data_IF_334142506278
#
_entry.id   IF_334142506278
#
_cell.length_a   1.000
_cell.length_b   1.000
_cell.length_c   1.000
_cell.angle_alpha   90.00
_cell.angle_beta   90.00
_cell.angle_gamma   90.00
#
_symmetry.space_group_name_H-M   'P 1'
#
loop_
_entity.id
_entity.type
_entity.pdbx_description
1 polymer ?
#
# COMPACT_ATOMS: atom_id res chain seq x y z
N UNK A 1 45.19 -22.09 24.60
CA UNK A 1 44.17 -21.75 23.86
C UNK A 1 44.35 -20.95 22.72
N UNK A 2 44.47 -21.92 20.84
CA UNK A 2 44.88 -21.61 20.19
C UNK A 2 44.23 -20.31 19.52
N UNK A 3 44.61 -19.20 18.71
CA UNK A 3 43.96 -17.85 17.98
C UNK A 3 43.00 -18.55 17.05
N UNK A 4 42.64 -19.35 17.00
CA UNK A 4 41.56 -20.64 15.66
C UNK A 4 40.64 -20.51 16.91
N UNK A 5 40.46 -20.78 17.87
CA UNK A 5 39.31 -21.16 18.93
C UNK A 5 38.19 -20.38 19.10
N UNK A 6 39.24 -18.75 19.63
CA UNK A 6 38.68 -17.56 19.55
C UNK A 6 38.01 -17.12 18.21
N UNK A 7 38.44 -17.10 16.93
CA UNK A 7 37.64 -17.04 15.63
C UNK A 7 36.68 -17.24 14.90
N UNK A 8 36.42 -18.56 15.51
CA UNK A 8 35.33 -19.61 15.59
C UNK A 8 34.35 -19.24 16.28
N UNK A 9 34.47 -19.33 17.77
CA UNK A 9 33.44 -18.76 18.30
C UNK A 9 33.22 -17.18 18.06
N UNK A 10 33.98 -16.51 17.96
CA UNK A 10 33.62 -15.11 16.96
C UNK A 10 32.70 -14.99 16.29
N UNK A 11 32.86 -15.80 15.15
CA UNK A 11 31.81 -16.44 13.92
C UNK A 11 30.54 -16.87 14.62
N UNK A 12 30.74 -17.83 15.28
CA UNK A 12 29.29 -18.29 16.00
C UNK A 12 29.03 -17.16 16.20
N UNK A 13 29.31 -16.61 17.18
CA UNK A 13 28.35 -15.20 18.55
C UNK A 13 27.68 -14.15 17.40
N UNK A 14 28.76 -14.16 16.24
CA UNK A 14 28.41 -13.26 15.20
C UNK A 14 27.23 -13.67 14.14
N UNK A 15 27.06 -14.72 14.23
CA UNK A 15 26.06 -15.84 13.21
C UNK A 15 24.75 -15.98 13.95
N UNK A 16 25.20 -16.29 15.19
CA UNK A 16 23.65 -16.17 16.30
C UNK A 16 22.91 -14.69 16.24
N UNK A 17 23.64 -13.66 15.99
CA UNK A 17 23.13 -12.52 17.03
C UNK A 17 22.66 -11.91 15.44
N UNK A 18 22.76 -12.35 13.83
CA UNK A 18 22.17 -12.36 12.31
C UNK A 18 20.66 -12.68 12.19
N UNK A 19 20.28 -13.55 12.76
CA UNK A 19 18.79 -13.47 12.66
C UNK A 19 18.10 -13.61 13.53
N UNK A 20 17.44 -12.36 13.24
CA UNK A 20 16.11 -11.76 14.17
C UNK A 20 14.93 -12.54 12.89
N UNK A 21 15.09 -12.63 11.78
CA UNK A 21 14.27 -13.20 10.80
C UNK A 21 14.66 -14.87 10.56
N UNK A 22 13.28 -15.41 11.18
CA UNK A 22 12.92 -16.91 10.94
C UNK A 22 12.92 -16.94 9.36
N UNK A 23 13.65 -17.58 8.54
CA UNK A 23 13.40 -17.89 7.53
C UNK A 23 11.60 -17.86 7.44
N UNK A 24 11.22 -17.02 6.65
CA UNK A 24 9.63 -17.23 6.14
C UNK A 24 9.31 -18.69 5.37
N UNK A 25 9.01 -19.56 6.11
CA UNK A 25 8.56 -20.76 5.73
C UNK A 25 6.96 -20.65 5.07
N UNK A 26 7.25 -20.52 4.02
CA UNK A 26 5.52 -20.62 2.99
C UNK A 26 4.91 -21.66 3.73
N UNK A 27 4.77 -22.81 5.26
CA UNK A 27 4.06 -23.56 5.53
C UNK A 27 3.66 -23.22 6.82
N UNK A 28 2.26 -23.33 6.71
CA UNK A 28 0.93 -23.02 8.21
C UNK A 28 1.27 -22.44 9.03
N UNK A 29 1.38 -20.90 9.25
CA UNK A 29 1.30 -20.22 9.94
C UNK A 29 -0.22 -19.75 10.36
N UNK A 30 -0.99 -20.54 11.07
CA UNK A 30 -1.69 -19.88 11.73
C UNK A 30 -2.00 -18.42 11.64
N UNK A 31 -2.93 -17.59 11.01
CA UNK A 31 -3.37 -16.09 10.62
C UNK A 31 -3.76 -15.68 11.72
N UNK A 32 -2.45 -14.80 12.36
CA UNK A 32 -2.51 -14.40 13.68
C UNK A 32 -3.14 -13.34 12.57
N UNK A 33 -4.29 -12.44 13.42
CA UNK A 33 -4.40 -10.99 12.67
C UNK A 33 -3.40 -9.83 12.72
N UNK A 34 -2.77 -9.37 12.02
CA UNK A 34 -1.39 -8.59 12.71
C UNK A 34 -2.38 -7.47 12.91
N UNK A 35 -2.11 -6.80 14.08
CA UNK A 35 -2.86 -5.02 14.29
C UNK A 35 -1.88 -4.38 14.28
N UNK A 36 -2.55 -3.02 14.03
CA UNK A 36 -2.15 -1.69 13.97
C UNK A 36 -0.79 -1.81 14.64
N UNK A 37 -0.93 -1.94 16.32
CA UNK A 37 0.57 -1.94 16.85
C UNK A 37 1.73 -2.60 16.13
N UNK A 38 1.14 -3.92 15.77
CA UNK A 38 2.53 -4.78 15.11
C UNK A 38 2.90 -4.32 13.84
N UNK A 39 2.01 -3.40 13.11
CA UNK A 39 2.28 -3.00 11.62
C UNK A 39 3.01 -1.87 11.69
N UNK A 40 3.37 -1.21 13.01
CA UNK A 40 4.01 0.15 13.36
C UNK A 40 5.24 -0.30 13.60
N UNK A 41 5.07 -1.63 15.02
CA UNK A 41 6.56 -2.21 15.13
C UNK A 41 7.46 -2.70 14.18
N UNK A 42 6.70 -3.25 12.89
CA UNK A 42 7.33 -4.04 11.85
C UNK A 42 7.50 -2.40 11.08
N UNK A 43 6.90 -1.34 10.83
CA UNK A 43 7.81 -0.92 10.07
C UNK A 43 8.70 0.02 11.16
N UNK A 44 8.65 0.17 11.80
CA UNK A 44 10.09 0.34 12.75
C UNK A 44 11.31 -0.18 12.38
N UNK A 45 11.05 -1.69 12.88
CA UNK A 45 12.56 -2.12 12.49
C UNK A 45 12.99 -2.37 10.67
N UNK A 46 12.19 -1.60 9.41
CA UNK A 46 12.51 -1.39 8.31
C UNK A 46 13.46 -0.15 8.57
N UNK A 47 12.54 0.98 9.29
CA UNK A 47 13.12 2.01 9.28
C UNK A 47 14.91 2.33 9.96
N UNK A 48 14.44 1.66 10.92
CA UNK A 48 16.00 1.01 12.09
C UNK A 48 17.45 0.56 10.89
N UNK A 49 16.90 -0.57 10.32
CA UNK A 49 17.56 -1.39 9.36
C UNK A 49 18.20 -0.29 7.49
N UNK A 50 17.86 1.00 7.41
CA UNK A 50 18.22 2.01 6.57
C UNK A 50 17.90 3.23 7.15
N UNK A 51 18.67 3.35 8.76
CA UNK A 51 19.04 4.40 9.30
C UNK A 51 17.67 5.81 9.09
N UNK A 52 16.57 5.28 8.78
CA UNK A 52 15.51 6.26 8.83
C UNK A 52 14.87 7.13 10.46
N UNK A 53 14.66 8.04 10.37
CA UNK A 53 14.57 8.82 11.24
C UNK A 53 13.55 8.80 11.87
N UNK A 54 12.34 8.59 10.95
CA UNK A 54 10.78 8.83 10.79
C UNK A 54 10.05 8.01 9.94
N UNK A 55 8.88 7.47 10.23
CA UNK A 55 7.71 6.65 8.83
C UNK A 55 6.55 6.98 8.82
N UNK A 56 5.57 6.86 8.32
CA UNK A 56 4.43 6.47 7.57
C UNK A 56 3.88 5.54 6.83
N UNK A 57 2.55 5.15 6.81
CA UNK A 57 2.01 4.15 6.24
C UNK A 57 0.57 4.93 5.83
N UNK A 58 0.69 5.62 4.29
CA UNK A 58 -0.22 6.13 4.06
C UNK A 58 -1.69 5.24 2.83
N UNK A 59 -2.79 5.02 2.87
CA UNK A 59 -3.65 4.73 1.60
C UNK A 59 -3.67 5.54 0.86
N UNK A 60 -4.10 5.62 -0.56
CA UNK A 60 -4.31 6.58 -1.59
C UNK A 60 -6.05 6.67 -1.77
N UNK A 61 -6.66 7.76 -1.32
CA UNK A 61 -8.26 8.06 -1.48
C UNK A 61 -8.06 7.36 -3.08
N UNK A 62 -9.47 6.56 -2.92
CA UNK A 62 -10.27 6.04 -4.09
C UNK A 62 -10.74 6.58 -5.55
N UNK A 63 -11.22 8.09 -4.10
CA UNK A 63 -11.76 9.01 -5.11
C UNK A 63 -11.03 9.84 -6.21
N UNK A 64 -11.24 9.94 -7.44
CA UNK A 64 -10.54 10.27 -8.82
C UNK A 64 -10.52 11.77 -8.53
N UNK A 65 -12.08 12.56 -8.21
CA UNK A 65 -11.62 14.06 -7.75
C UNK A 65 -10.75 14.84 -6.75
N UNK A 66 -10.64 14.04 -5.44
CA UNK A 66 -9.54 14.46 -5.07
C UNK A 66 -8.56 13.16 -4.19
N UNK A 67 -7.49 12.54 -5.21
CA UNK A 67 -6.81 12.16 -4.66
C UNK A 67 -5.70 12.57 -3.64
N UNK A 68 -5.49 12.05 -2.67
CA UNK A 68 -4.73 12.23 -1.53
C UNK A 68 -4.70 11.16 -0.69
N UNK A 69 -3.45 11.28 0.14
CA UNK A 69 -2.61 10.38 1.24
C UNK A 69 -3.88 10.25 2.24
N UNK A 70 -4.45 9.73 2.80
CA UNK A 70 -4.83 9.11 3.98
C UNK A 70 -3.83 8.62 5.05
N UNK A 71 -3.65 8.71 5.94
CA UNK A 71 -2.60 8.31 7.20
C UNK A 71 -2.98 7.22 7.80
N UNK A 72 -2.58 5.63 7.33
CA UNK A 72 -3.07 4.95 8.65
C UNK A 72 -2.33 4.87 9.85
N UNK A 73 -0.69 5.35 10.20
CA UNK A 73 -0.25 4.79 11.42
C UNK A 73 1.36 6.02 10.59
N UNK A 74 2.19 6.30 11.68
CA UNK A 74 3.62 6.52 12.06
C UNK A 74 4.41 6.48 12.58
N UNK A 75 5.64 7.05 12.77
CA UNK A 75 6.72 6.66 13.89
C UNK A 75 6.17 7.45 15.19
N UNK A 76 4.89 8.28 15.48
CA UNK A 76 4.40 8.94 16.84
C UNK A 76 3.40 8.47 17.05
N UNK A 77 2.99 7.14 16.62
CA UNK A 77 1.53 6.15 16.90
C UNK A 77 1.67 6.14 18.53
N UNK A 78 0.39 6.12 18.67
CA UNK A 78 -0.78 6.90 18.45
C UNK A 78 -1.23 8.02 18.27
N UNK A 79 -0.44 8.89 18.62
CA UNK A 79 -0.51 10.21 17.93
C UNK A 79 -0.21 10.27 16.62
N UNK A 80 -0.13 11.33 15.76
CA UNK A 80 0.32 11.77 14.72
C UNK A 80 1.43 12.97 14.63
N UNK A 81 2.25 12.42 13.81
CA UNK A 81 3.43 13.16 13.28
C UNK A 81 3.38 14.88 12.66
N UNK A 82 3.90 16.03 12.93
CA UNK A 82 3.48 17.02 11.96
C UNK A 82 4.21 16.72 10.53
N UNK A 83 5.42 15.96 9.78
CA UNK A 83 5.57 15.58 8.93
C UNK A 83 4.35 14.64 8.25
N UNK A 84 3.43 13.66 8.77
CA UNK A 84 2.31 13.15 8.18
C UNK A 84 1.26 13.87 8.14
N UNK A 85 1.10 15.06 8.77
CA UNK A 85 -0.29 16.24 8.46
C UNK A 85 0.35 17.21 7.56
N UNK A 86 1.50 17.30 7.41
CA UNK A 86 1.94 18.17 5.58
C UNK A 86 1.88 17.22 4.58
N UNK A 87 2.79 15.89 4.83
CA UNK A 87 2.34 14.63 3.41
C UNK A 87 1.03 14.59 2.91
N UNK A 88 -0.49 14.38 4.10
CA UNK A 88 -1.11 14.21 3.84
C UNK A 88 -2.25 15.44 3.14
N UNK A 89 -1.73 16.43 3.26
CA UNK A 89 -2.02 18.10 2.92
C UNK A 89 -1.85 17.84 0.93
N UNK A 90 -1.75 18.81 0.73
CA UNK A 90 -2.16 19.64 -0.78
C UNK A 90 -0.72 19.08 -1.63
N UNK A 91 0.22 18.71 -0.90
CA UNK A 91 1.88 19.02 -1.84
C UNK A 91 2.08 17.48 -2.23
N UNK A 92 1.12 16.07 -2.00
CA UNK A 92 1.09 14.94 -2.05
C UNK A 92 0.81 14.74 -3.32
N UNK A 93 0.16 15.21 -4.12
CA UNK A 93 -0.32 15.06 -5.60
C UNK A 93 -0.17 14.44 -6.48
N UNK A 94 1.24 14.76 -7.06
CA UNK A 94 2.51 13.74 -8.02
C UNK A 94 2.63 12.25 -7.42
N UNK A 95 3.15 12.26 -6.14
CA UNK A 95 3.36 10.85 -5.49
C UNK A 95 2.05 10.09 -5.77
N UNK A 96 0.68 10.56 -4.93
CA UNK A 96 -0.51 10.01 -5.60
C UNK A 96 -0.68 9.99 -6.92
N UNK A 97 -0.47 9.97 -7.96
CA UNK A 97 -0.77 10.14 -9.16
C UNK A 97 -0.22 8.83 -9.46
N UNK A 98 1.66 9.11 -9.38
CA UNK A 98 2.89 7.72 -8.81
C UNK A 98 1.92 7.24 -8.82
N UNK A 99 1.80 6.49 -7.50
CA UNK A 99 1.83 5.50 -6.73
C UNK A 99 0.21 4.53 -7.38
N UNK A 100 -0.72 5.23 -8.11
CA UNK A 100 -1.71 4.37 -8.84
C UNK A 100 -1.06 3.60 -9.82
N UNK A 101 0.16 3.99 -10.49
CA UNK A 101 0.19 3.83 -12.19
C UNK A 101 1.68 3.29 -11.63
N UNK A 102 2.26 3.27 -10.67
CA UNK A 102 4.20 2.89 -10.69
C UNK A 102 3.96 1.81 -8.94
N UNK A 103 5.05 1.11 -9.01
CA UNK A 103 5.42 1.08 -7.53
C UNK A 103 6.89 1.26 -7.52
N UNK A 104 7.37 1.98 -8.52
CA UNK A 104 8.91 2.66 -8.92
C UNK A 104 9.48 3.35 -7.43
N UNK A 105 9.75 3.15 -6.61
CA UNK A 105 10.03 3.67 -5.62
C UNK A 105 10.68 5.44 -5.98
N UNK A 106 10.44 6.53 -5.19
CA UNK A 106 10.61 7.85 -4.86
C UNK A 106 11.55 8.42 -3.54
N UNK A 107 12.75 8.96 -4.46
CA UNK A 107 13.74 9.53 -3.20
C UNK A 107 13.61 11.37 -3.54
N UNK A 108 13.81 11.83 -2.46
CA UNK A 108 14.20 13.27 -2.55
C UNK A 108 15.04 13.63 -1.25
N UNK A 109 15.92 14.46 -1.53
CA UNK A 109 16.95 15.40 -0.39
C UNK A 109 16.72 16.78 -0.90
N UNK A 110 16.54 17.23 0.80
CA UNK A 110 17.16 18.53 0.91
C UNK A 110 18.53 19.01 0.62
N UNK A 111 18.63 19.99 0.00
CA UNK A 111 19.52 20.66 -0.17
C UNK A 111 20.85 20.61 0.18
N UNK A 112 21.44 19.94 1.38
CA UNK A 112 22.62 20.39 2.10
C UNK A 112 23.18 18.71 2.19
N UNK A 113 22.22 17.58 1.88
CA UNK A 113 22.70 15.91 1.73
C UNK A 113 23.18 15.24 0.69
N UNK A 114 23.98 15.87 -0.17
CA UNK A 114 24.73 15.52 -1.37
C UNK A 114 25.12 14.06 -1.29
N UNK A 115 25.51 13.16 -0.50
CA UNK A 115 25.72 11.93 -0.44
C UNK A 115 24.77 10.72 -0.60
N UNK A 116 23.29 11.46 0.21
CA UNK A 116 22.28 10.92 -0.07
C UNK A 116 21.75 10.94 -1.17
N UNK A 117 21.85 11.96 -2.14
CA UNK A 117 21.62 12.54 -3.42
C UNK A 117 22.51 11.09 -4.60
N UNK A 118 23.45 11.36 -3.87
CA UNK A 118 24.97 10.42 -5.07
C UNK A 118 24.48 8.90 -4.82
N UNK A 119 24.27 8.63 -3.44
CA UNK A 119 23.61 7.31 -2.79
C UNK A 119 22.56 6.43 -3.87
N UNK A 120 21.38 7.41 -3.78
CA UNK A 120 20.05 7.39 -4.04
C UNK A 120 19.95 7.22 -6.15
N UNK A 121 20.65 8.19 -6.61
CA UNK A 121 21.41 8.73 -7.98
C UNK A 121 21.61 7.10 -8.31
N UNK A 122 22.47 6.20 -7.43
CA UNK A 122 23.02 5.40 -8.38
C UNK A 122 22.46 4.11 -8.32
N UNK A 123 21.04 4.20 -7.57
CA UNK A 123 20.31 3.25 -7.33
C UNK A 123 19.32 2.65 -8.70
N UNK A 124 19.86 1.56 -9.44
CA UNK A 124 18.32 0.88 -10.63
C UNK A 124 16.83 1.27 -9.87
N UNK A 125 15.83 1.71 -10.36
CA UNK A 125 14.80 1.81 -10.54
C UNK A 125 14.13 2.11 -9.59
N UNK A 126 15.24 3.55 -9.57
CA UNK A 126 14.09 4.53 -8.27
C UNK A 126 14.07 5.98 -9.42
N UNK A 127 13.34 6.70 -8.65
CA UNK A 127 13.05 8.21 -9.26
C UNK A 127 13.34 9.76 -8.15
N UNK A 128 13.83 10.33 -8.45
CA UNK A 128 14.03 11.86 -7.51
C UNK A 128 12.70 12.48 -7.84
N UNK A 129 12.15 12.82 -6.76
CA UNK A 129 11.15 13.50 -7.08
C UNK A 129 11.41 15.37 -6.10
N UNK A 130 10.42 15.88 -6.06
CA UNK A 130 10.35 17.13 -5.38
C UNK A 130 10.26 16.51 -3.66
N UNK A 131 10.73 17.64 -2.95
CA UNK A 131 10.30 17.02 -0.88
C UNK A 131 8.89 16.93 -1.02
N UNK A 132 8.51 15.98 0.28
CA UNK A 132 7.08 15.97 0.33
C UNK A 132 7.04 16.93 1.63
N UNK A 133 7.88 16.99 2.52
CA UNK A 133 7.79 17.86 3.43
C UNK A 133 9.17 19.01 3.29
N UNK A 134 9.05 20.07 3.49
CA UNK A 134 10.16 21.26 3.13
C UNK A 134 11.29 20.93 4.55
N UNK A 135 12.69 20.98 3.78
CA UNK A 135 13.87 20.69 5.00
C UNK A 135 14.07 19.20 5.50
N UNK A 136 13.41 18.19 4.65
CA UNK A 136 13.46 16.86 4.60
C UNK A 136 13.78 16.32 3.28
N UNK A 137 14.63 14.68 3.75
CA UNK A 137 15.10 14.13 3.00
C UNK A 137 14.10 12.55 3.25
N UNK A 138 14.25 12.00 1.93
CA UNK A 138 13.36 10.46 2.52
C UNK A 138 13.09 10.07 0.97
N UNK A 139 12.79 8.72 1.26
CA UNK A 139 12.42 7.69 0.12
C UNK A 139 10.52 7.08 0.33
N UNK A 140 10.28 7.04 -1.16
CA UNK A 140 8.70 6.40 -0.69
C UNK A 140 8.88 5.32 -1.31
N UNK A 141 7.86 4.30 -0.93
CA UNK A 141 7.61 3.00 -1.38
C UNK A 141 6.17 2.99 -1.85
N UNK A 142 5.72 3.49 -3.13
CA UNK A 142 4.65 3.19 -3.90
C UNK A 142 4.28 1.38 -3.60
N UNK A 143 3.14 1.09 -2.62
CA UNK A 143 2.38 -0.45 -2.78
C UNK A 143 1.15 -0.60 -2.87
N UNK A 144 0.74 -1.60 -2.74
CA UNK A 144 -0.49 -2.49 -3.68
C UNK A 144 -0.93 -3.63 -3.06
N UNK A 145 -2.06 -3.75 -2.63
CA UNK A 145 -3.29 -4.63 -1.96
C UNK A 145 -4.13 -5.26 -3.01
N UNK A 146 -4.63 -6.14 -2.52
CA UNK A 146 -5.68 -6.76 -3.44
C UNK A 146 -7.27 -5.75 -4.05
N UNK A 147 -7.26 -5.51 -4.78
CA UNK A 147 -8.61 -5.11 -5.06
C UNK A 147 -8.29 -3.64 -5.25
N UNK A 148 -7.40 -3.25 -5.77
CA UNK A 148 -6.84 -2.24 -6.32
C UNK A 148 -6.71 -1.18 -5.25
N UNK A 149 -6.61 -1.96 -4.26
CA UNK A 149 -6.43 -0.43 -2.95
C UNK A 149 -4.78 -0.21 -3.69
N UNK A 150 -4.25 1.17 -3.25
CA UNK A 150 -2.97 1.16 -2.77
C UNK A 150 -2.55 2.60 -2.24
N UNK A 151 -0.94 1.91 -1.47
CA UNK A 151 -0.59 3.20 -0.97
C UNK A 151 0.57 3.23 -0.87
N UNK A 152 1.74 4.36 0.32
CA UNK A 152 2.69 4.76 0.17
C UNK A 152 3.35 4.37 1.92
N UNK A 153 4.32 3.80 1.73
CA UNK A 153 5.17 3.82 2.63
C UNK A 153 6.23 4.89 2.31
N UNK A 154 6.39 5.39 3.11
CA UNK A 154 7.43 6.87 3.66
C UNK A 154 8.52 6.75 4.70
N UNK A 155 9.12 6.74 3.97
CA UNK A 155 10.94 7.18 5.46
C UNK A 155 11.63 8.10 5.33
N UNK A 156 11.40 9.26 5.83
CA UNK A 156 12.12 10.14 6.72
C UNK A 156 13.54 10.00 7.08
N UNK A 157 14.54 10.93 6.87
CA UNK A 157 15.55 11.14 7.30
C UNK A 157 16.91 11.66 6.47
N UNK A 158 18.07 11.88 7.17
CA UNK A 158 19.00 12.85 6.37
C UNK A 158 20.43 11.63 6.53
N UNK A 159 19.79 10.79 7.08
CA UNK A 159 21.21 9.57 7.16
C UNK A 159 20.30 8.25 6.52
N UNK A 160 19.71 8.19 5.82
CA UNK A 160 19.05 7.35 5.01
C UNK A 160 20.40 6.60 4.78
N UNK A 161 20.68 5.18 4.46
CA UNK A 161 21.72 4.34 4.18
C UNK A 161 20.82 3.24 3.36
N UNK A 162 20.67 2.84 2.04
CA UNK A 162 20.34 1.96 1.40
C UNK A 162 21.21 1.33 -0.11
N UNK A 163 21.43 0.36 0.15
CA UNK A 163 22.25 -0.86 -0.86
C UNK A 163 21.14 -1.22 -2.17
N UNK A 164 21.64 -1.09 -3.43
CA UNK A 164 20.95 -1.93 -4.49
C UNK A 164 20.04 -3.18 -3.94
N UNK A 165 20.54 -4.29 -3.19
CA UNK A 165 20.06 -5.63 -2.72
C UNK A 165 18.67 -4.99 -1.91
N UNK A 166 19.41 -4.10 -1.03
CA UNK A 166 18.57 -4.28 0.18
C UNK A 166 17.07 -3.04 -0.05
N UNK A 167 17.65 -2.46 -1.09
CA UNK A 167 16.13 -1.61 -1.55
C UNK A 167 14.99 -2.89 -2.48
N UNK A 168 15.02 -4.07 -2.62
CA UNK A 168 14.29 -4.72 -3.13
C UNK A 168 13.75 -5.29 -2.58
N UNK A 169 14.59 -5.97 -0.99
CA UNK A 169 14.27 -6.63 0.17
C UNK A 169 12.97 -5.76 0.98
N UNK A 170 13.89 -4.18 1.34
CA UNK A 170 12.77 -3.01 1.79
C UNK A 170 11.45 -3.31 1.51
N UNK A 171 11.83 -2.82 -0.05
CA UNK A 171 10.38 -2.67 -0.70
C UNK A 171 9.16 -4.07 -0.76
N UNK A 172 9.94 -4.93 -0.47
CA UNK A 172 9.08 -6.70 -0.69
C UNK A 172 8.62 -6.36 0.67
N UNK A 173 9.34 -5.84 1.97
CA UNK A 173 8.73 -6.03 3.16
C UNK A 173 7.63 -5.00 3.28
N UNK A 174 7.55 -3.82 2.23
CA UNK A 174 6.90 -2.43 2.43
C UNK A 174 5.34 -3.08 2.06
N UNK A 175 5.48 -3.84 0.82
CA UNK A 175 4.53 -4.64 0.07
C UNK A 175 3.40 -5.67 1.31
N UNK A 176 4.21 -6.96 1.69
CA UNK A 176 3.67 -7.64 2.89
C UNK A 176 3.31 -6.63 3.80
N UNK A 177 3.61 -5.68 4.31
CA UNK A 177 3.42 -4.85 5.91
C UNK A 177 2.16 -4.39 4.85
N UNK A 178 1.83 -3.45 3.63
CA UNK A 178 0.86 -2.82 3.42
C UNK A 178 -0.67 -3.90 3.17
N UNK A 179 -0.13 -5.19 2.55
CA UNK A 179 -1.13 -6.53 2.36
C UNK A 179 -1.80 -6.65 3.61
N UNK A 180 -0.70 -6.95 4.62
CA UNK A 180 -1.59 -6.97 5.94
C UNK A 180 -2.38 -6.05 6.62
N UNK A 181 -1.74 -4.40 6.68
CA UNK A 181 -2.86 -3.53 7.41
C UNK A 181 -4.08 -3.02 6.36
N UNK A 182 -4.13 -3.22 4.76
CA UNK A 182 -5.10 -3.30 4.13
C UNK A 182 -6.44 -4.43 4.33
N UNK A 183 -5.76 -5.46 4.71
CA UNK A 183 -6.67 -6.75 5.42
C UNK A 183 -7.58 -6.26 6.18
N UNK A 184 -6.55 -5.62 6.99
CA UNK A 184 -7.50 -5.22 8.31
C UNK A 184 -8.51 -4.22 8.88
N UNK A 185 -8.30 -3.15 7.62
CA UNK A 185 -9.28 -2.10 7.47
C UNK A 185 -10.21 -3.12 6.82
N UNK A 186 -11.55 -3.03 7.39
CA UNK A 186 -12.31 -3.51 7.08
C UNK A 186 -13.00 -1.80 6.03
N UNK A 187 -12.76 -2.36 4.65
CA UNK A 187 -12.44 -1.45 3.51
C UNK A 187 -13.22 -0.01 3.94
N UNK A 188 -13.21 0.53 2.57
CA UNK A 188 -14.12 1.53 2.01
C UNK A 188 -15.68 0.29 1.62
N UNK A 189 -15.04 -1.09 1.41
CA UNK A 189 -15.97 -2.49 1.50
C UNK A 189 -17.28 -2.22 2.71
N UNK A 190 -17.13 -1.66 4.33
CA UNK A 190 -17.60 -1.08 5.28
C UNK A 190 -18.69 -0.05 4.68
N UNK A 191 -18.22 1.12 3.96
CA UNK A 191 -19.20 1.48 3.41
C UNK A 191 -19.76 1.39 1.87
N UNK A 192 -19.49 0.48 1.68
CA UNK A 192 -20.63 -0.14 0.28
C UNK A 192 -21.31 -1.10 0.90
N UNK A 193 -22.73 -0.66 1.34
CA UNK A 193 -23.43 -2.24 1.26
C UNK A 193 -23.33 -3.14 0.74
N UNK A 194 -22.38 -4.49 1.33
CA UNK A 194 -22.22 -5.23 0.77
C UNK A 194 -23.05 -6.11 -0.55
N UNK A 195 -22.47 -5.93 -1.63
CA UNK A 195 -22.79 -5.78 -2.81
C UNK A 195 -23.19 -7.32 -3.22
N UNK A 196 -24.39 -7.94 -3.28
CA UNK A 196 -25.26 -9.45 -3.61
C UNK A 196 -24.66 -10.05 -4.38
N UNK A 197 -24.57 -11.54 -4.70
CA UNK A 197 -24.08 -12.26 -5.64
C UNK A 197 -24.64 -12.51 -6.87
N UNK A 198 -26.00 -11.42 -7.04
CA UNK A 198 -27.23 -11.32 -7.89
C UNK A 198 -27.12 -9.79 -8.52
N UNK A 199 -26.69 -9.02 -7.41
CA UNK A 199 -25.83 -7.80 -8.03
C UNK A 199 -24.64 -7.53 -8.81
N UNK A 200 -23.62 -8.60 -8.25
CA UNK A 200 -22.77 -8.57 -9.17
C UNK A 200 -22.56 -9.58 -10.19
N UNK A 201 -23.41 -10.45 -10.78
CA UNK A 201 -23.79 -10.92 -11.72
C UNK A 201 -24.70 -10.37 -12.56
N UNK A 202 -25.65 -9.75 -12.38
CA UNK A 202 -26.16 -8.60 -13.50
C UNK A 202 -25.13 -7.40 -13.47
N UNK A 203 -24.06 -6.72 -12.88
CA UNK A 203 -23.25 -5.88 -13.16
C UNK A 203 -22.50 -6.34 -14.04
N UNK A 204 -21.48 -7.75 -13.92
CA UNK A 204 -20.93 -8.84 -15.03
C UNK A 204 -21.65 -8.65 -16.37
N UNK A 205 -22.93 -9.27 -16.00
CA UNK A 205 -23.72 -8.80 -17.80
C UNK A 205 -23.64 -7.44 -18.34
N UNK A 206 -23.61 -6.89 -17.41
CA UNK A 206 -24.01 -4.81 -18.13
C UNK A 206 -22.57 -4.64 -18.70
N UNK A 207 -21.73 -5.46 -17.86
CA UNK A 207 -19.96 -4.78 -18.52
C UNK A 207 -19.60 -5.65 -19.74
N UNK A 208 -20.39 -6.93 -19.92
CA UNK A 208 -20.62 -7.81 -21.40
C UNK A 208 -21.47 -6.85 -22.48
N UNK A 209 -21.92 -5.67 -22.14
CA UNK A 209 -23.05 -5.06 -23.01
C UNK A 209 -24.25 -5.72 -23.19
N UNK A 210 -24.94 -6.37 -22.14
CA UNK A 210 -26.31 -7.00 -22.13
C UNK A 210 -27.17 -6.02 -21.97
N UNK A 211 -28.40 -6.16 -22.29
CA UNK A 211 -29.39 -5.14 -21.91
C UNK A 211 -30.20 -6.15 -20.39
N UNK A 212 -30.99 -5.07 -20.45
CA UNK A 212 -32.06 -5.65 -18.80
C UNK A 212 -32.55 -6.72 -19.38
N UNK A 213 -33.22 -6.80 -20.53
CA UNK A 213 -34.11 -7.77 -21.13
C UNK A 213 -33.34 -9.19 -21.04
N UNK A 214 -31.92 -8.93 -21.63
CA UNK A 214 -31.01 -10.29 -22.09
C UNK A 214 -30.46 -10.72 -20.35
N UNK A 215 -30.44 -9.97 -19.44
CA UNK A 215 -29.97 -9.65 -18.51
C UNK A 215 -30.98 -10.87 -17.39
N UNK A 216 -32.40 -9.99 -17.78
CA UNK A 216 -33.22 -11.01 -17.36
C UNK A 216 -33.86 -12.33 -17.62
N UNK A 217 -33.28 -12.66 -18.69
CA UNK A 217 -33.37 -13.83 -19.22
C UNK A 217 -32.54 -15.14 -18.68
N UNK A 218 -30.86 -14.45 -18.96
CA UNK A 218 -29.57 -15.28 -18.56
C UNK A 218 -30.09 -15.44 -16.85
N UNK A 219 -30.56 -14.67 -16.18
CA UNK A 219 -30.59 -15.36 -14.92
C UNK A 219 -32.11 -15.94 -14.61
N UNK A 220 -32.90 -15.52 -15.28
CA UNK A 220 -34.01 -16.08 -14.92
C UNK A 220 -34.90 -15.42 -14.27
N UNK A 221 -35.29 -13.90 -14.35
CA UNK A 221 -35.52 -13.40 -13.32
C UNK A 221 -36.67 -12.64 -14.14
N UNK A 222 -37.48 -11.78 -13.76
CA UNK A 222 -38.73 -10.49 -14.26
C UNK A 222 -37.48 -9.33 -14.64
N UNK A 223 -37.63 -8.50 -15.63
CA UNK A 223 -36.74 -7.01 -16.13
C UNK A 223 -36.87 -6.33 -14.89
N UNK A 224 -37.80 -6.18 -14.77
CA UNK A 224 -38.14 -5.43 -13.21
C UNK A 224 -36.80 -5.66 -12.09
N UNK A 225 -36.80 -6.86 -12.02
CA UNK A 225 -35.45 -7.59 -10.74
C UNK A 225 -34.43 -7.34 -11.27
N UNK A 226 -34.50 -7.31 -12.62
CA UNK A 226 -32.97 -7.16 -13.11
C UNK A 226 -32.70 -5.83 -12.90
N UNK A 227 -33.43 -4.93 -13.25
CA UNK A 227 -33.14 -3.35 -13.19
C UNK A 227 -33.17 -3.05 -12.02
N UNK A 228 -33.97 -3.80 -10.98
CA UNK A 228 -33.52 -3.43 -9.07
C UNK A 228 -32.59 -3.92 -8.62
N UNK A 229 -31.37 -4.46 -9.32
CA UNK A 229 -30.47 -5.28 -8.98
C UNK A 229 -29.26 -4.11 -9.76
N UNK A 230 -29.63 -3.49 -10.50
CA UNK A 230 -28.50 -2.79 -11.32
C UNK A 230 -28.96 -1.66 -10.52
N UNK A 231 -30.18 -0.75 -10.38
CA UNK A 231 -30.07 0.35 -9.13
C UNK A 231 -29.48 -0.23 -8.04
N UNK A 232 -30.03 -1.27 -6.94
CA UNK A 232 -28.80 -1.66 -5.84
C UNK A 232 -27.80 -1.51 -5.78
N UNK A 233 -27.19 -1.80 -7.10
CA UNK A 233 -25.52 -1.80 -7.09
C UNK A 233 -25.30 -0.76 -7.86
N UNK A 234 -26.02 0.23 -8.34
CA UNK A 234 -25.25 1.62 -8.51
C UNK A 234 -25.41 2.69 -7.39
N UNK A 235 -26.39 2.43 -6.58
CA UNK A 235 -26.30 2.97 -5.35
C UNK A 235 -25.38 2.68 -4.39
N UNK A 236 -25.28 1.39 -4.14
CA UNK A 236 -23.96 0.81 -3.36
C UNK A 236 -22.60 0.96 -3.55
N UNK A 237 -22.58 0.95 -4.87
CA UNK A 237 -21.35 1.45 -5.63
C UNK A 237 -21.05 3.19 -5.40
N UNK A 238 -22.15 3.71 -4.97
CA UNK A 238 -22.17 5.33 -5.26
C UNK A 238 -21.78 6.05 -6.55
N UNK A 239 -22.56 5.50 -7.48
CA UNK A 239 -22.66 5.61 -8.99
C UNK A 239 -23.80 6.41 -9.45
N UNK A 240 -23.27 7.47 -10.12
CA UNK A 240 -24.46 8.38 -11.25
C UNK A 240 -25.05 7.60 -11.65
N UNK A 241 -24.65 6.40 -12.77
CA UNK A 241 -25.42 5.83 -13.32
C UNK A 241 -24.71 3.95 -13.59
N UNK A 242 -25.31 3.46 -14.07
CA UNK A 242 -24.99 1.94 -14.65
C UNK A 242 -23.66 2.10 -15.31
N UNK A 243 -23.37 2.92 -15.58
CA UNK A 243 -21.75 2.46 -16.77
C UNK A 243 -20.68 2.70 -15.83
N UNK A 244 -21.14 3.98 -14.91
CA UNK A 244 -20.21 4.31 -13.78
C UNK A 244 -20.11 2.92 -12.79
N UNK A 245 -21.43 2.71 -12.39
CA UNK A 245 -21.00 1.22 -11.43
C UNK A 245 -20.48 0.58 -11.83
N UNK A 246 -20.61 -0.22 -13.51
CA UNK A 246 -19.63 -1.02 -13.79
C UNK A 246 -18.04 -0.44 -13.81
N UNK A 247 -17.90 0.62 -14.35
CA UNK A 247 -16.58 1.38 -14.30
C UNK A 247 -15.81 0.81 -12.78
N UNK A 248 -16.36 1.45 -12.10
CA UNK A 248 -16.12 1.41 -10.04
C UNK A 248 -16.16 -0.39 -9.91
N UNK A 249 -16.42 -1.06 -10.22
CA UNK A 249 -17.10 -2.33 -9.93
C UNK A 249 -15.15 -3.46 -10.62
N UNK A 250 -15.42 -2.50 -11.70
CA UNK A 250 -14.25 -3.31 -12.44
C UNK A 250 -13.02 -2.94 -11.76
N UNK A 251 -12.31 -1.64 -11.35
CA UNK A 251 -11.53 -0.34 -10.89
C UNK A 251 -11.58 -1.94 -9.17
N UNK A 252 -12.55 -2.08 -8.51
CA UNK A 252 -12.49 -2.74 -7.42
C UNK A 252 -12.22 -3.81 -7.24
N UNK A 253 -11.92 -4.91 -8.36
CA UNK A 253 -11.74 -6.33 -8.60
C UNK A 253 -13.26 -6.99 -7.92
N UNK A 254 -14.44 -6.54 -8.06
CA UNK A 254 -15.50 -6.65 -7.90
C UNK A 254 -15.98 -7.50 -9.20
N UNK A 255 -15.90 -7.63 -10.24
CA UNK A 255 -16.30 -7.85 -11.64
C UNK A 255 -14.78 -7.88 -12.72
N UNK A 256 -15.07 -8.72 -13.23
CA UNK A 256 -14.05 -8.99 -14.85
C UNK A 256 -14.25 -9.10 -15.75
#
# INVERSE_FOLDING_TARGET
LKHADIKEAAEALFNEQRSPFGAFSLGSETHHAVTIPDAVRRCRWISVDINASAFGLYFVSPSPERARLVPCFDSDYPGVAVATKFISGANGEDIVRHSRISTEPRWWTDDGVAAMADMFGNLAWTGQMAPLTPGSSGIAFPVHADRGQCGLVVFLGSEIALAQDALYEIHARCFSLFAAVARMRPGDVGRMRSISKRELECLKLTANGNTSEEIARLLKLSVHTANQYLTQSTQKLNAVNRNQAVAKALRLGLIE
#
